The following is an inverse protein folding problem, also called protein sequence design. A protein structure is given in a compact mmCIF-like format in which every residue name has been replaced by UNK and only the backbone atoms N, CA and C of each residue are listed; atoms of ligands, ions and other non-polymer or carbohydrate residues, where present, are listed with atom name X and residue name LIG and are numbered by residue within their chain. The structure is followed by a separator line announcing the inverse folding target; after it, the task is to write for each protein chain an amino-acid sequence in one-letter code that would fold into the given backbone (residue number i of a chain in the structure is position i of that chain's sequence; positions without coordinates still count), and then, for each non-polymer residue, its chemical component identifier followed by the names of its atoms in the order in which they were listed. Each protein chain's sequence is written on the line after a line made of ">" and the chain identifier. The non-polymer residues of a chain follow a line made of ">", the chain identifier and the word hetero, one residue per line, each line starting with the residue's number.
data_IF_715510117792
#
_entry.id   IF_715510117792
#
_cell.length_a   1.000
_cell.length_b   1.000
_cell.length_c   1.000
_cell.angle_alpha   90.00
_cell.angle_beta   90.00
_cell.angle_gamma   90.00
#
_symmetry.space_group_name_H-M   'P 1'
#
loop_
_entity.id
_entity.type
_entity.pdbx_description
1 polymer ?
#
# COMPACT_ATOMS: atom_id res chain seq x y z
N UNK A 1 -6.60 46.06 12.94
CA UNK A 1 -6.09 45.84 14.39
C UNK A 1 -5.36 44.67 14.58
N UNK A 2 -4.09 44.35 15.62
CA UNK A 2 -3.20 43.64 16.24
C UNK A 2 -2.25 42.99 14.62
N UNK A 3 -1.40 42.63 14.79
CA UNK A 3 -0.10 42.94 15.04
C UNK A 3 -0.13 41.76 15.99
N UNK A 4 1.00 40.77 16.06
CA UNK A 4 2.76 40.42 15.79
C UNK A 4 3.04 39.16 15.60
N UNK A 5 4.40 38.57 15.44
CA UNK A 5 6.04 38.82 15.93
C UNK A 5 6.64 38.58 14.71
N UNK A 6 7.83 39.21 14.81
CA UNK A 6 9.31 38.76 13.47
C UNK A 6 10.18 38.72 14.40
N UNK A 7 10.98 36.97 13.94
CA UNK A 7 11.95 37.01 14.64
C UNK A 7 12.33 36.23 13.22
N UNK A 8 13.62 37.05 12.25
CA UNK A 8 15.23 37.26 12.52
C UNK A 8 15.97 36.10 12.89
N UNK A 9 16.18 35.59 12.17
CA UNK A 9 18.13 35.27 11.98
C UNK A 9 18.55 35.20 10.22
N UNK A 10 19.48 35.17 10.47
CA UNK A 10 20.37 35.56 9.25
C UNK A 10 21.23 34.57 8.81
N UNK A 11 20.98 34.53 7.44
CA UNK A 11 22.16 33.91 6.97
C UNK A 11 22.60 35.08 5.79
N UNK A 12 23.27 35.96 5.66
CA UNK A 12 24.11 36.53 5.09
C UNK A 12 25.25 35.72 4.08
N UNK A 13 24.85 35.65 3.16
CA UNK A 13 26.40 35.27 2.28
C UNK A 13 26.25 35.85 0.47
N UNK A 14 26.23 37.15 0.86
CA UNK A 14 26.25 38.00 0.06
C UNK A 14 27.62 37.85 -0.94
N UNK A 15 27.85 38.01 -2.64
CA UNK A 15 28.55 37.92 -2.99
C UNK A 15 28.60 38.49 -4.43
N UNK A 16 27.94 39.06 -5.19
CA UNK A 16 28.14 39.82 -6.40
C UNK A 16 29.43 40.01 -6.67
N UNK A 17 29.51 39.79 -8.12
CA UNK A 17 30.51 39.82 -9.11
C UNK A 17 30.81 41.26 -9.01
N UNK A 18 31.90 42.14 -9.18
CA UNK A 18 32.62 42.59 -9.98
C UNK A 18 33.94 42.79 -10.02
N UNK A 19 34.83 42.83 -11.37
CA UNK A 19 35.71 43.57 -11.29
C UNK A 19 36.74 42.60 -12.29
N UNK A 20 37.28 43.04 -13.27
CA UNK A 20 38.40 42.63 -14.10
C UNK A 20 39.33 43.80 -14.02
N UNK A 21 40.97 43.11 -13.09
CA UNK A 21 42.26 43.49 -13.90
C UNK A 21 42.78 42.38 -13.86
N UNK A 22 43.94 43.00 -14.76
CA UNK A 22 45.30 42.59 -15.63
C UNK A 22 46.11 42.30 -13.84
N UNK A 23 46.50 40.93 -14.27
CA UNK A 23 47.91 40.52 -13.72
C UNK A 23 48.33 39.74 -14.50
N UNK A 24 49.36 39.84 -15.24
CA UNK A 24 51.12 39.04 -16.06
C UNK A 24 51.29 38.38 -14.65
N UNK A 25 51.56 37.25 -14.99
CA UNK A 25 53.13 36.69 -14.97
C UNK A 25 53.74 35.65 -15.92
N UNK A 26 54.70 34.79 -15.73
CA UNK A 26 55.49 35.38 -17.06
C UNK A 26 56.21 34.03 -17.35
N UNK A 27 56.50 33.94 -18.33
CA UNK A 27 56.94 32.29 -19.10
C UNK A 27 58.41 32.63 -18.89
N UNK A 28 58.77 31.22 -18.92
CA UNK A 28 60.31 30.89 -18.76
C UNK A 28 60.59 29.94 -20.06
N UNK A 29 61.55 30.77 -20.73
CA UNK A 29 61.81 30.20 -21.99
C UNK A 29 63.49 29.99 -21.06
N UNK A 30 63.59 28.46 -21.69
CA UNK A 30 65.94 28.24 -22.22
C UNK A 30 66.01 27.56 -20.95
N UNK A 31 66.38 26.23 -20.85
CA UNK A 31 67.74 26.06 -21.76
C UNK A 31 68.15 24.82 -22.35
N UNK A 32 68.20 24.98 -23.55
CA UNK A 32 69.23 23.74 -23.84
C UNK A 32 70.87 24.17 -23.35
N UNK A 33 71.29 22.51 -23.19
CA UNK A 33 72.51 22.62 -23.13
C UNK A 33 72.80 21.00 -23.28
N UNK A 34 73.45 20.77 -24.21
CA UNK A 34 75.00 20.96 -24.66
C UNK A 34 75.54 19.32 -25.12
N UNK A 35 75.53 18.88 -25.53
CA UNK A 35 75.94 17.49 -25.83
C UNK A 35 77.69 17.37 -25.73
N UNK A 36 78.40 17.21 -24.27
CA UNK A 36 79.19 16.75 -24.54
C UNK A 36 79.82 15.57 -24.60
N UNK A 37 79.79 14.82 -25.29
CA UNK A 37 80.67 13.46 -25.26
C UNK A 37 81.57 13.43 -24.20
N UNK A 38 81.94 11.99 -23.24
CA UNK A 38 82.51 12.35 -22.40
C UNK A 38 82.79 10.20 -22.73
N UNK A 39 83.28 10.29 -23.15
CA UNK A 39 83.94 8.86 -23.45
C UNK A 39 84.76 8.70 -22.33
N UNK A 40 84.29 7.88 -21.16
CA UNK A 40 84.99 8.02 -20.21
C UNK A 40 85.99 6.83 -20.50
N UNK A 41 87.50 7.01 -20.36
CA UNK A 41 88.68 6.11 -20.81
C UNK A 41 88.29 4.59 -19.86
N UNK A 42 88.09 3.61 -20.60
CA UNK A 42 88.35 2.25 -20.32
C UNK A 42 89.59 1.28 -19.99
N UNK A 43 90.69 2.11 -19.55
CA UNK A 43 91.65 1.49 -18.67
C UNK A 43 92.19 2.80 -17.78
N UNK A 44 92.07 3.43 -16.52
CA UNK A 44 92.81 3.45 -15.45
C UNK A 44 93.77 2.74 -15.06
N UNK A 45 94.80 2.57 -14.95
CA UNK A 45 95.73 1.32 -14.52
C UNK A 45 96.19 1.94 -12.90
N UNK A 46 95.65 1.80 -12.05
CA UNK A 46 95.95 2.32 -10.79
C UNK A 46 96.47 1.57 -9.65
N UNK A 47 97.51 0.55 -9.65
CA UNK A 47 98.01 -0.15 -8.82
C UNK A 47 98.84 0.72 -7.84
N UNK A 48 97.71 0.66 -6.72
CA UNK A 48 98.41 1.05 -5.01
C UNK A 48 97.09 0.83 -4.10
N UNK A 49 97.33 -0.31 -2.95
CA UNK A 49 97.04 -0.81 -1.75
C UNK A 49 95.93 -1.13 -2.14
N UNK A 50 95.25 -2.72 -2.09
CA UNK A 50 93.86 -3.34 -1.23
C UNK A 50 94.82 -3.10 -0.02
N UNK A 51 94.59 -2.12 0.98
CA UNK A 51 93.91 -2.54 2.55
C UNK A 51 93.02 -3.24 2.43
N UNK A 52 93.52 -4.21 2.43
CA UNK A 52 92.07 -5.61 3.28
C UNK A 52 91.53 -4.34 4.29
N UNK A 53 90.64 -3.78 4.35
CA UNK A 53 89.78 -3.28 5.71
C UNK A 53 89.60 -4.71 6.06
N UNK A 54 90.08 -5.77 6.89
CA UNK A 54 89.21 -6.87 7.31
C UNK A 54 87.74 -6.67 8.18
N UNK A 55 86.62 -6.79 7.27
CA UNK A 55 85.20 -5.83 7.34
C UNK A 55 85.26 -7.39 8.43
N UNK A 56 85.13 -7.04 9.53
CA UNK A 56 84.68 -7.94 11.11
C UNK A 56 83.90 -9.09 10.31
N UNK A 57 83.86 -10.72 10.37
CA UNK A 57 83.22 -11.58 9.66
C UNK A 57 81.56 -11.15 9.89
N UNK A 58 80.62 -10.58 10.98
CA UNK A 58 79.66 -9.96 11.50
C UNK A 58 79.37 -9.03 10.15
N UNK A 59 79.78 -8.24 9.66
CA UNK A 59 79.65 -6.99 8.74
C UNK A 59 79.37 -7.98 7.27
N UNK A 60 80.48 -8.43 6.84
CA UNK A 60 80.45 -9.01 5.64
C UNK A 60 79.14 -10.10 5.70
N UNK A 61 78.94 -11.12 6.44
CA UNK A 61 77.79 -12.01 6.82
C UNK A 61 76.35 -10.84 6.90
N UNK A 62 76.37 -10.18 7.13
CA UNK A 62 75.37 -8.94 7.43
C UNK A 62 74.88 -8.68 5.94
N UNK A 63 75.84 -8.43 5.16
CA UNK A 63 75.30 -7.60 3.95
C UNK A 63 75.16 -8.38 2.82
N UNK A 64 75.88 -9.72 2.96
CA UNK A 64 75.52 -11.36 2.55
C UNK A 64 73.98 -11.61 2.53
N UNK A 65 73.56 -11.02 3.86
CA UNK A 65 71.57 -11.06 4.27
C UNK A 65 71.25 -10.25 3.56
N UNK A 66 71.24 -8.94 3.80
CA UNK A 66 70.80 -8.03 2.86
C UNK A 66 70.32 -8.48 1.43
N UNK A 67 71.65 -8.69 0.57
CA UNK A 67 71.56 -8.80 -0.38
C UNK A 67 70.62 -10.26 -0.90
N UNK A 68 71.05 -11.44 -0.07
CA UNK A 68 69.52 -12.12 -0.57
C UNK A 68 68.47 -11.86 0.14
N UNK A 69 68.52 -11.45 1.13
CA UNK A 69 66.59 -10.59 1.12
C UNK A 69 66.19 -9.75 -0.29
N UNK A 70 67.24 -8.29 -0.30
CA UNK A 70 66.80 -7.85 -1.27
C UNK A 70 66.53 -8.84 -2.70
N UNK A 71 67.53 -9.99 -3.30
CA UNK A 71 67.21 -10.05 -4.45
C UNK A 71 65.95 -11.16 -4.11
N UNK A 72 65.45 -12.01 -3.10
CA UNK A 72 64.04 -12.66 -2.76
C UNK A 72 63.24 -11.81 -3.23
N UNK A 73 63.29 -10.53 -2.60
CA UNK A 73 62.25 -9.36 -2.29
C UNK A 73 61.89 -9.13 -3.86
N UNK A 74 63.12 -8.64 -4.83
CA UNK A 74 63.08 -8.78 -6.17
C UNK A 74 62.33 -9.74 -6.87
N UNK A 75 62.77 -11.14 -6.60
CA UNK A 75 62.12 -12.25 -6.91
C UNK A 75 60.46 -12.48 -6.86
N UNK A 76 60.03 -12.03 -5.50
CA UNK A 76 58.96 -11.93 -5.52
C UNK A 76 57.94 -10.57 -6.32
N UNK A 77 58.54 -9.47 -5.90
CA UNK A 77 58.04 -8.29 -6.95
C UNK A 77 57.71 -8.88 -8.33
N UNK A 78 58.92 -9.49 -8.57
CA UNK A 78 58.86 -9.93 -10.13
C UNK A 78 57.70 -10.88 -10.72
N UNK A 79 56.97 -11.69 -9.23
CA UNK A 79 55.92 -13.14 -9.60
C UNK A 79 55.10 -12.36 -9.48
N UNK A 80 54.97 -10.92 -8.79
CA UNK A 80 54.11 -10.47 -8.89
C UNK A 80 53.41 -9.42 -9.88
N UNK A 81 54.76 -8.91 -10.65
CA UNK A 81 54.02 -8.21 -11.88
C UNK A 81 53.67 -9.02 -12.85
N UNK A 82 53.92 -10.00 -13.22
CA UNK A 82 54.35 -10.93 -13.90
C UNK A 82 52.43 -11.88 -13.54
N UNK A 83 51.90 -11.94 -12.64
CA UNK A 83 51.03 -12.33 -12.57
C UNK A 83 49.56 -11.01 -12.56
N UNK A 84 50.29 -9.95 -12.19
CA UNK A 84 49.66 -7.96 -12.70
C UNK A 84 49.30 -8.51 -14.64
N UNK A 85 50.39 -8.80 -15.15
CA UNK A 85 50.70 -8.50 -16.72
C UNK A 85 49.65 -9.79 -17.01
N UNK A 86 49.29 -11.06 -16.82
CA UNK A 86 48.65 -11.97 -17.15
C UNK A 86 46.86 -11.29 -17.13
N UNK A 87 46.99 -11.05 -15.60
CA UNK A 87 45.42 -10.54 -15.91
C UNK A 87 45.21 -9.29 -16.35
N UNK A 88 45.99 -8.20 -16.40
CA UNK A 88 45.94 -7.39 -17.70
C UNK A 88 45.67 -7.85 -18.97
N UNK A 89 46.36 -9.14 -19.39
CA UNK A 89 46.41 -9.67 -21.12
C UNK A 89 44.71 -10.12 -21.12
N UNK A 90 44.37 -10.96 -19.76
CA UNK A 90 43.17 -11.48 -19.79
C UNK A 90 41.77 -10.54 -19.77
N UNK A 91 42.11 -9.34 -18.94
CA UNK A 91 41.22 -8.59 -19.10
C UNK A 91 41.13 -7.58 -20.46
N UNK A 92 42.00 -7.15 -21.01
CA UNK A 92 42.68 -6.61 -22.63
C UNK A 92 41.84 -7.57 -23.62
N UNK A 93 41.70 -8.93 -23.38
CA UNK A 93 41.29 -10.21 -24.14
C UNK A 93 39.48 -10.24 -23.97
N UNK A 94 39.25 -9.76 -22.78
CA UNK A 94 37.92 -9.63 -22.02
C UNK A 94 37.34 -8.39 -23.08
N UNK A 95 37.72 -7.64 -23.15
CA UNK A 95 37.43 -6.30 -23.71
C UNK A 95 37.04 -6.45 -25.30
N UNK A 96 38.11 -6.46 -25.79
CA UNK A 96 38.22 -7.27 -27.21
C UNK A 96 36.91 -7.94 -27.71
N UNK A 97 36.70 -8.97 -27.17
CA UNK A 97 35.65 -10.23 -26.80
C UNK A 97 34.08 -9.16 -27.14
N UNK A 98 33.92 -8.66 -25.70
CA UNK A 98 32.84 -7.43 -25.52
C UNK A 98 32.91 -6.73 -26.79
N UNK A 99 33.46 -6.51 -27.16
CA UNK A 99 33.49 -4.99 -28.26
C UNK A 99 33.25 -5.45 -30.27
N UNK A 100 33.70 -7.01 -29.80
CA UNK A 100 33.43 -8.41 -31.16
C UNK A 100 31.75 -8.29 -31.28
N UNK A 101 31.54 -8.46 -30.34
CA UNK A 101 29.75 -8.86 -29.95
C UNK A 101 28.80 -7.54 -29.99
N UNK A 102 29.11 -5.85 -30.14
CA UNK A 102 28.61 -5.18 -30.10
C UNK A 102 28.29 -4.71 -31.23
N UNK A 103 27.13 -4.25 -31.42
CA UNK A 103 26.53 -3.87 -32.50
C UNK A 103 27.45 -2.56 -33.64
N UNK A 104 27.67 -1.48 -32.91
CA UNK A 104 28.17 -0.19 -33.30
C UNK A 104 29.81 -0.64 -33.71
N UNK A 105 30.09 -2.15 -34.07
CA UNK A 105 31.26 -1.95 -34.50
C UNK A 105 31.12 -2.98 -35.63
N UNK A 106 31.34 -2.60 -36.63
CA UNK A 106 31.45 -3.59 -38.10
C UNK A 106 32.50 -4.61 -37.69
N UNK A 107 31.81 -6.15 -37.85
CA UNK A 107 32.86 -7.22 -38.02
C UNK A 107 33.90 -7.18 -38.63
N UNK A 108 35.18 -7.38 -38.12
CA UNK A 108 36.26 -7.05 -38.59
C UNK A 108 36.74 -6.43 -38.30
N UNK A 109 36.41 -5.01 -38.25
CA UNK A 109 37.69 -3.56 -37.88
C UNK A 109 37.75 -3.23 -36.81
N UNK A 110 38.87 -2.74 -36.51
CA UNK A 110 39.51 -2.40 -35.28
C UNK A 110 38.82 -1.35 -34.71
N UNK A 111 38.05 -1.05 -33.37
CA UNK A 111 36.81 0.08 -33.44
C UNK A 111 38.01 1.76 -32.73
N UNK A 112 37.50 2.43 -33.54
CA UNK A 112 37.73 3.90 -33.69
C UNK A 112 37.52 4.35 -32.11
N UNK A 113 38.61 4.67 -31.00
CA UNK A 113 38.44 5.12 -29.88
C UNK A 113 37.79 6.31 -29.80
N UNK A 114 37.52 7.33 -30.61
CA UNK A 114 36.60 8.34 -30.62
C UNK A 114 35.02 7.49 -30.63
N UNK A 115 34.41 6.42 -31.67
CA UNK A 115 33.46 6.35 -31.78
C UNK A 115 32.91 5.28 -30.66
N UNK A 116 34.15 4.68 -30.05
CA UNK A 116 33.99 3.95 -28.49
C UNK A 116 33.38 4.61 -27.24
N UNK A 117 34.08 5.85 -27.33
CA UNK A 117 33.99 7.29 -26.89
C UNK A 117 32.78 7.65 -26.48
N UNK A 118 32.26 7.69 -27.81
CA UNK A 118 30.87 8.76 -28.16
C UNK A 118 29.72 7.61 -28.05
N UNK A 119 29.96 6.31 -27.88
CA UNK A 119 28.62 5.36 -27.82
C UNK A 119 28.66 5.25 -26.29
N UNK A 120 29.98 5.28 -25.58
CA UNK A 120 30.11 4.92 -23.71
C UNK A 120 29.41 6.21 -23.31
N UNK A 121 29.66 7.55 -23.75
CA UNK A 121 28.89 8.59 -23.43
C UNK A 121 27.46 8.65 -23.77
N UNK A 122 27.09 8.21 -25.00
CA UNK A 122 25.82 8.13 -25.09
C UNK A 122 25.21 6.86 -24.20
N UNK A 123 25.65 5.87 -23.85
CA UNK A 123 25.00 5.25 -23.09
C UNK A 123 24.91 5.71 -21.46
N UNK A 124 25.59 6.28 -21.25
CA UNK A 124 25.76 6.61 -20.02
C UNK A 124 24.87 8.06 -19.54
N UNK A 125 24.18 8.95 -20.82
CA UNK A 125 23.55 9.41 -20.77
C UNK A 125 22.37 8.95 -20.82
N UNK A 126 21.92 8.30 -21.32
CA UNK A 126 20.37 7.38 -21.31
C UNK A 126 20.40 6.48 -20.57
N UNK A 127 21.19 6.04 -19.87
CA UNK A 127 21.10 5.00 -18.39
C UNK A 127 20.78 6.35 -16.88
N UNK A 128 21.44 7.74 -17.40
CA UNK A 128 21.24 8.44 -16.23
C UNK A 128 19.84 8.95 -16.60
N UNK A 129 18.83 8.93 -17.84
CA UNK A 129 17.40 9.67 -18.27
C UNK A 129 16.66 8.63 -17.58
N UNK A 130 17.25 6.78 -17.70
CA UNK A 130 16.29 6.08 -17.59
C UNK A 130 16.11 5.52 -15.57
N UNK A 131 17.45 6.44 -15.12
CA UNK A 131 17.34 6.15 -13.96
C UNK A 131 16.62 7.28 -13.63
N UNK A 132 16.63 8.66 -13.44
CA UNK A 132 15.51 9.83 -13.34
C UNK A 132 13.87 9.44 -13.90
N UNK A 133 13.84 8.93 -14.93
CA UNK A 133 12.39 8.67 -14.74
C UNK A 133 11.93 7.39 -13.86
N UNK A 134 12.80 6.27 -13.61
CA UNK A 134 12.40 5.17 -12.84
C UNK A 134 12.27 5.73 -11.27
N UNK A 135 13.00 7.41 -11.14
CA UNK A 135 12.81 7.66 -9.61
C UNK A 135 11.54 8.56 -9.61
N UNK A 136 11.39 9.04 -10.91
CA UNK A 136 9.77 9.87 -11.00
C UNK A 136 8.97 9.03 -10.91
N UNK A 137 9.11 7.97 -11.69
CA UNK A 137 7.85 6.59 -11.62
C UNK A 137 7.53 5.84 -10.39
N UNK A 138 8.91 5.54 -9.47
CA UNK A 138 8.54 5.32 -7.99
C UNK A 138 8.21 6.12 -7.34
N UNK A 139 7.99 7.89 -7.00
CA UNK A 139 7.61 8.85 -6.28
C UNK A 139 6.12 9.02 -6.85
N UNK A 140 5.54 8.86 -7.91
CA UNK A 140 4.06 8.67 -8.56
C UNK A 140 3.36 7.47 -8.09
N UNK A 141 3.86 6.54 -8.07
CA UNK A 141 3.69 4.77 -7.44
C UNK A 141 3.33 5.09 -6.41
N UNK A 142 4.03 5.52 -5.05
CA UNK A 142 4.03 5.75 -3.87
C UNK A 142 3.18 7.13 -3.21
N UNK A 143 3.07 8.23 -4.13
CA UNK A 143 2.10 9.06 -4.21
C UNK A 143 0.65 8.33 -4.38
N UNK A 144 0.28 7.49 -5.30
CA UNK A 144 -0.85 6.94 -5.77
C UNK A 144 -1.34 5.47 -4.44
N UNK A 145 -0.16 4.93 -3.72
CA UNK A 145 -0.86 4.01 -3.07
C UNK A 145 -1.22 5.07 -2.18
N UNK A 146 -0.82 6.21 -1.35
CA UNK A 146 -1.22 6.77 -0.79
C UNK A 146 -2.76 7.63 -0.59
N UNK A 147 -2.72 7.83 -2.33
CA UNK A 147 -4.22 8.44 -2.48
C UNK A 147 -5.31 7.11 -2.38
N UNK A 148 -4.80 6.19 -3.13
CA UNK A 148 -5.46 5.07 -3.06
C UNK A 148 -6.06 4.54 -1.49
N UNK A 149 -5.04 4.33 -0.28
CA UNK A 149 -5.28 3.85 0.60
C UNK A 149 -6.55 5.22 1.58
N UNK A 150 -6.22 6.58 1.18
CA UNK A 150 -7.16 7.18 1.81
C UNK A 150 -8.44 7.13 1.02
N UNK A 151 -8.90 7.19 -0.35
CA UNK A 151 -10.48 6.50 -1.06
C UNK A 151 -10.28 5.43 -0.17
N UNK A 152 -10.08 4.55 -0.06
CA UNK A 152 -10.07 3.35 0.33
C UNK A 152 -11.14 3.27 1.79
N UNK A 153 -9.91 4.08 2.60
CA UNK A 153 -10.66 4.71 3.93
C UNK A 153 -12.13 5.31 3.67
N UNK A 154 -12.21 5.85 3.41
CA UNK A 154 -13.37 6.91 2.78
C UNK A 154 -14.88 5.90 2.31
N UNK A 155 -14.44 5.34 1.95
CA UNK A 155 -15.29 3.90 0.85
C UNK A 155 -15.62 3.27 2.53
N UNK A 156 -14.82 3.16 3.07
CA UNK A 156 -15.12 2.46 4.19
C UNK A 156 -16.07 3.48 5.28
N UNK A 157 -15.83 4.26 5.37
CA UNK A 157 -16.18 5.42 6.59
C UNK A 157 -17.88 5.46 5.70
N UNK A 158 -18.27 5.69 4.53
CA UNK A 158 -19.04 5.99 3.84
C UNK A 158 -20.63 4.81 3.90
N UNK A 159 -19.66 3.11 4.15
CA UNK A 159 -20.19 2.32 3.92
C UNK A 159 -21.01 1.89 5.17
N UNK A 160 -20.28 2.48 6.16
CA UNK A 160 -20.33 2.09 7.70
C UNK A 160 -21.50 3.18 7.75
N UNK A 161 -21.73 4.62 7.32
CA UNK A 161 -22.80 5.34 8.05
C UNK A 161 -23.97 5.19 6.84
N UNK A 162 -24.03 4.52 5.88
CA UNK A 162 -25.10 3.98 5.24
C UNK A 162 -25.38 2.49 5.49
N UNK A 163 -24.62 1.62 6.49
CA UNK A 163 -25.18 0.76 7.69
C UNK A 163 -26.21 1.14 8.44
N UNK A 164 -25.11 2.65 9.63
CA UNK A 164 -26.30 3.60 10.30
C UNK A 164 -27.39 4.02 10.16
N UNK A 165 -27.24 4.25 9.25
CA UNK A 165 -28.81 5.00 8.59
C UNK A 165 -29.37 3.95 8.33
N UNK A 166 -29.22 2.97 7.39
CA UNK A 166 -30.18 1.99 7.39
C UNK A 166 -30.41 1.48 8.63
N UNK A 167 -29.94 1.36 9.68
CA UNK A 167 -30.38 0.94 10.76
C UNK A 167 -31.28 1.67 11.59
N UNK A 168 -31.00 3.14 11.67
CA UNK A 168 -32.68 4.13 12.14
C UNK A 168 -33.64 4.36 11.26
N UNK A 169 -33.67 4.16 9.74
CA UNK A 169 -34.50 3.82 9.41
C UNK A 169 -35.51 2.83 9.29
N UNK A 170 -34.99 1.56 10.05
CA UNK A 170 -35.69 0.01 10.48
C UNK A 170 -36.85 0.75 11.50
N UNK A 171 -38.08 1.00 11.37
CA UNK A 171 -38.53 1.74 12.25
C UNK A 171 -38.65 1.70 13.64
N UNK A 172 -37.70 1.89 14.40
CA UNK A 172 -37.71 1.69 15.90
C UNK A 172 -39.17 1.63 16.98
N UNK A 173 -40.61 2.52 16.46
CA UNK A 173 -41.43 2.34 17.19
C UNK A 173 -42.53 2.10 16.23
N UNK A 174 -43.94 1.72 16.81
CA UNK A 174 -45.09 1.37 16.26
C UNK A 174 -45.59 2.52 15.61
N UNK A 175 -45.09 4.08 16.52
CA UNK A 175 -45.48 5.36 16.16
C UNK A 175 -45.18 5.77 14.54
N UNK A 176 -43.53 5.45 14.11
CA UNK A 176 -43.03 6.12 12.83
C UNK A 176 -43.70 5.10 11.97
N UNK A 177 -43.69 4.36 12.35
CA UNK A 177 -45.04 3.05 10.96
C UNK A 177 -46.64 4.02 10.35
N UNK A 178 -47.03 4.86 12.32
CA UNK A 178 -48.43 5.58 11.94
C UNK A 178 -47.86 6.75 11.33
N UNK A 179 -46.91 6.72 10.97
CA UNK A 179 -46.64 8.60 10.81
C UNK A 179 -46.36 8.18 9.70
N UNK A 180 -45.60 7.17 8.75
CA UNK A 180 -45.79 7.13 7.68
C UNK A 180 -46.81 6.45 6.89
N UNK A 181 -47.64 5.57 7.23
CA UNK A 181 -49.18 5.93 6.99
C UNK A 181 -49.68 7.05 6.39
N UNK A 182 -50.46 7.12 5.29
CA UNK A 182 -50.82 8.45 4.96
C UNK A 182 -52.25 8.56 5.83
N UNK A 183 -52.43 9.83 6.15
CA UNK A 183 -53.48 10.29 7.35
C UNK A 183 -54.47 10.02 7.20
N UNK A 184 -55.39 10.09 5.56
CA UNK A 184 -56.20 9.50 5.44
C UNK A 184 -56.45 7.79 5.09
N UNK A 185 -55.31 7.25 5.01
CA UNK A 185 -55.16 5.75 5.01
C UNK A 185 -55.18 5.54 6.35
N UNK A 186 -54.78 6.10 7.05
CA UNK A 186 -54.63 5.69 8.79
C UNK A 186 -55.43 5.78 9.85
N UNK A 187 -56.25 7.16 9.03
CA UNK A 187 -57.84 7.31 9.80
C UNK A 187 -58.95 6.08 8.91
N UNK A 188 -59.23 5.61 7.73
CA UNK A 188 -59.95 4.70 8.01
C UNK A 188 -59.49 3.16 7.96
N UNK A 189 -58.46 3.05 8.34
CA UNK A 189 -57.28 1.40 8.75
C UNK A 189 -58.77 2.51 10.65
N UNK A 190 -58.16 2.93 11.10
CA UNK A 190 -59.28 3.14 12.67
C UNK A 190 -60.24 3.36 12.15
N UNK A 191 -61.13 3.83 11.51
CA UNK A 191 -62.68 3.74 11.65
C UNK A 191 -62.69 2.36 11.09
N UNK A 192 -62.45 2.02 10.23
CA UNK A 192 -62.72 0.37 10.14
C UNK A 192 -62.61 -0.50 11.31
N UNK A 193 -61.48 -0.29 12.00
CA UNK A 193 -61.57 -1.51 13.24
C UNK A 193 -62.32 -0.68 14.33
N UNK A 194 -62.74 0.41 14.45
CA UNK A 194 -63.82 0.42 15.58
C UNK A 194 -65.22 0.09 14.82
N UNK A 195 -65.47 0.10 13.52
CA UNK A 195 -66.57 -0.63 12.87
C UNK A 195 -66.67 -2.14 12.95
N UNK A 196 -65.57 -2.62 12.88
CA UNK A 196 -65.59 -4.10 13.93
C UNK A 196 -66.09 -4.53 15.41
N UNK A 197 -65.03 -3.31 16.05
CA UNK A 197 -65.23 -3.29 17.39
C UNK A 197 -67.10 -3.55 17.85
N UNK A 198 -67.57 -2.10 17.13
CA UNK A 198 -69.12 -2.02 17.45
C UNK A 198 -70.29 -3.17 16.64
N UNK A 199 -69.43 -3.52 15.85
CA UNK A 199 -70.44 -4.36 14.81
C UNK A 199 -70.26 -5.92 15.73
N UNK A 200 -69.09 -6.13 16.29
CA UNK A 200 -69.06 -7.60 17.08
C UNK A 200 -69.98 -7.35 18.50
N UNK A 201 -69.94 -6.14 18.86
CA UNK A 201 -70.43 -5.87 20.24
C UNK A 201 -71.96 -6.13 19.38
N UNK A 202 -72.40 -5.58 19.06
CA UNK A 202 -73.98 -5.33 18.21
C UNK A 202 -74.46 -7.09 17.90
N UNK A 203 -73.26 -7.71 17.76
CA UNK A 203 -73.65 -9.44 17.18
C UNK A 203 -73.55 -9.96 18.56
N UNK A 204 -72.83 -9.80 19.54
CA UNK A 204 -72.90 -10.33 21.18
C UNK A 204 -74.18 -10.01 21.43
N UNK A 205 -74.70 -8.59 21.60
CA UNK A 205 -75.99 -8.44 21.61
C UNK A 205 -77.05 -8.92 21.13
N UNK A 206 -77.35 -9.23 19.93
CA UNK A 206 -78.43 -9.65 19.01
C UNK A 206 -78.39 -11.07 19.71
N UNK A 207 -77.01 -11.94 19.84
CA UNK A 207 -76.99 -13.21 19.92
C UNK A 207 -77.40 -13.36 21.45
N UNK A 208 -77.33 -12.74 22.32
CA UNK A 208 -77.68 -12.35 23.93
C UNK A 208 -79.06 -12.19 23.68
N UNK A 209 -79.71 -11.25 23.22
CA UNK A 209 -81.26 -11.05 23.37
C UNK A 209 -81.89 -12.41 22.06
N UNK A 210 -81.26 -13.06 21.31
CA UNK A 210 -81.83 -14.19 20.86
C UNK A 210 -81.99 -15.65 21.95
N UNK A 211 -80.76 -15.72 22.80
CA UNK A 211 -80.94 -16.36 23.45
C UNK A 211 -81.94 -15.86 25.01
N UNK A 212 -81.82 -15.04 25.07
CA UNK A 212 -83.15 -14.02 26.31
C UNK A 212 -84.63 -14.78 25.76
N UNK A 213 -84.45 -14.60 24.64
CA UNK A 213 -86.48 -14.87 23.92
C UNK A 213 -86.36 -16.13 23.60
N UNK A 214 -85.51 -16.99 22.90
CA UNK A 214 -85.77 -18.19 22.69
C UNK A 214 -85.68 -19.40 24.01
N UNK A 215 -87.31 -19.47 23.70
CA UNK A 215 -87.88 -20.71 24.55
C UNK A 215 -86.60 -21.70 24.87
N UNK A 216 -86.29 -22.09 26.34
CA UNK A 216 -85.81 -23.04 26.88
C UNK A 216 -86.41 -24.13 27.73
N UNK A 217 -86.90 -25.16 27.19
CA UNK A 217 -87.46 -26.40 27.98
C UNK A 217 -87.36 -26.21 29.36
N UNK A 218 -85.53 -25.85 29.74
CA UNK A 218 -84.77 -26.09 30.81
C UNK A 218 -84.82 -24.79 31.77
N UNK A 219 -85.07 -23.50 31.24
CA UNK A 219 -85.23 -22.56 31.81
C UNK A 219 -86.32 -22.59 33.60
N UNK A 220 -86.79 -21.69 34.29
CA UNK A 220 -87.80 -21.61 35.30
C UNK A 220 -89.03 -21.68 34.66
N UNK A 221 -89.40 -20.79 34.23
CA UNK A 221 -90.48 -20.24 32.75
C UNK A 221 -90.85 -21.40 32.07
N UNK A 222 -89.15 -21.58 31.61
CA UNK A 222 -89.84 -23.27 30.13
C UNK A 222 -90.10 -24.10 31.06
N UNK A 223 -89.85 -25.24 32.44
CA UNK A 223 -90.04 -25.95 32.98
C UNK A 223 -91.88 -25.62 33.26
N UNK A 224 -91.92 -24.62 34.08
CA UNK A 224 -93.53 -24.27 34.51
C UNK A 224 -94.01 -24.56 33.21
N UNK A 225 -94.37 -23.76 31.97
CA UNK A 225 -94.68 -24.01 30.79
C UNK A 225 -94.99 -25.78 30.50
N UNK A 226 -94.11 -26.11 30.47
CA UNK A 226 -93.76 -27.87 29.77
C UNK A 226 -94.77 -28.58 31.19
N UNK A 227 -94.70 -28.25 32.37
CA UNK A 227 -95.53 -29.14 32.99
C UNK A 227 -96.81 -28.53 33.20
N UNK A 228 -97.35 -27.25 32.78
CA UNK A 228 -98.45 -26.89 32.28
C UNK A 228 -99.34 -27.41 31.00
N UNK A 229 -98.68 -27.73 30.16
CA UNK A 229 -98.76 -28.36 29.00
C UNK A 229 -99.16 -29.67 29.39
N UNK A 230 -98.08 -30.52 30.26
CA UNK A 230 -98.34 -32.06 30.68
C UNK A 230 -99.61 -32.21 31.58
N UNK A 231 -99.83 -31.63 32.48
CA UNK A 231 -101.03 -31.13 33.14
C UNK A 231 -102.69 -31.06 31.83
N UNK A 232 -102.06 -30.66 31.14
CA UNK A 232 -103.55 -30.16 30.26
C UNK A 232 -103.63 -31.30 29.24
N UNK A 233 -102.48 -32.16 28.72
CA UNK A 233 -102.69 -33.17 28.06
C UNK A 233 -103.11 -34.47 28.74
N UNK A 234 -102.73 -34.39 30.20
CA UNK A 234 -103.51 -35.52 31.01
C UNK A 234 -104.30 -35.47 31.75
N UNK A 235 -105.61 -34.27 31.98
CA UNK A 235 -106.67 -33.89 31.88
C UNK A 235 -107.54 -34.02 30.74
N UNK A 236 -106.87 -33.50 29.05
CA UNK A 236 -107.64 -34.05 27.78
C UNK A 236 -107.33 -35.30 27.69
N UNK A 237 -106.39 -36.11 28.21
CA UNK A 237 -106.60 -37.72 27.59
C UNK A 237 -107.48 -38.28 28.96
N UNK A 238 -107.82 -37.67 30.07
CA UNK A 238 -108.95 -38.01 31.02
C UNK A 238 -110.44 -37.97 30.44
N UNK A 239 -110.52 -37.01 30.15
CA UNK A 239 -112.11 -35.72 29.44
C UNK A 239 -112.18 -37.21 28.21
N UNK A 240 -111.09 -37.43 27.96
CA UNK A 240 -110.99 -38.22 25.92
C UNK A 240 -111.24 -39.87 26.53
N UNK A 241 -110.88 -40.18 27.60
CA UNK A 241 -111.27 -41.75 28.29
C UNK A 241 -112.87 -41.63 28.87
N UNK A 242 -113.13 -40.80 29.88
CA UNK A 242 -114.28 -40.22 29.70
C UNK A 242 -115.67 -40.60 29.05
N UNK A 243 -115.33 -39.39 28.22
CA UNK A 243 -116.28 -39.07 26.86
C UNK A 243 -116.27 -40.47 26.04
N UNK A 244 -115.15 -41.17 25.40
CA UNK A 244 -115.24 -42.59 25.23
C UNK A 244 -116.12 -43.81 26.29
N UNK A 245 -115.91 -43.99 27.46
CA UNK A 245 -116.72 -44.82 28.13
C UNK A 245 -117.99 -43.98 28.42
N UNK A 246 -118.69 -42.90 28.20
CA UNK A 246 -120.05 -43.11 28.32
C UNK A 246 -120.11 -42.63 27.04
N UNK A 247 -120.03 -43.92 26.12
CA UNK A 247 -120.29 -43.88 24.58
C UNK A 247 -120.36 -45.50 24.27
N UNK A 248 -120.54 -46.31 24.66
CA UNK A 248 -121.09 -48.01 25.32
C UNK A 248 -122.04 -47.78 25.71
#
# INVERSE_FOLDING_TARGET
>A
MATHTRIDDDDDFGGDFPGAHNNRRPGKKRSFGDLEDEEDDFFGSKQGNSKVEETAPGVATGMILSLRESLQNCKDTLATCQTELEAAKSEIRKWHSSFQNEHFITPGTSPDPKLVINYLQSLKNSEELLKEQLEKAKKKEAAFIVTFAKREQEIAELKSAVRDLKAQLKPPSMQARRLLLDPAIHEEFTRLKNLVEEKEKKVKELNDNIAAVQFTPTSKMGKQLMAKCRTLQEENEEIGNEASEGKN
#
